data_IF_312783991542
#
_entry.id   IF_312783991542
#
_cell.length_a   1.000
_cell.length_b   1.000
_cell.length_c   1.000
_cell.angle_alpha   90.00
_cell.angle_beta   90.00
_cell.angle_gamma   90.00
#
_symmetry.space_group_name_H-M   'P 1'
#
loop_
_entity.id
_entity.type
_entity.pdbx_description
1 polymer ?
#
# COMPACT_ATOMS: atom_id res chain seq x y z
N UNK A 1 22.65 6.49 18.63
CA UNK A 1 23.42 7.78 17.90
C UNK A 1 22.94 8.12 16.66
N UNK A 2 22.43 9.26 15.90
CA UNK A 2 22.20 9.07 14.16
C UNK A 2 23.65 9.37 13.63
N UNK A 3 24.36 8.77 12.93
CA UNK A 3 25.92 8.74 12.13
C UNK A 3 25.14 8.65 10.66
N UNK A 4 26.69 8.49 9.79
CA UNK A 4 26.46 8.36 8.56
C UNK A 4 25.63 7.34 8.18
N UNK A 5 25.11 6.28 9.12
CA UNK A 5 24.31 4.96 8.71
C UNK A 5 23.33 5.56 8.20
N UNK A 6 22.65 6.64 9.15
CA UNK A 6 21.20 7.49 9.10
C UNK A 6 20.88 7.89 7.46
N UNK A 7 22.23 8.25 6.35
CA UNK A 7 22.02 8.99 5.29
C UNK A 7 22.26 7.66 4.51
N UNK A 8 22.73 6.63 4.68
CA UNK A 8 23.19 5.67 4.04
C UNK A 8 21.34 4.62 3.82
N UNK A 9 21.36 4.15 5.10
CA UNK A 9 19.98 3.59 5.32
C UNK A 9 18.43 4.80 4.80
N UNK A 10 18.90 5.81 4.68
CA UNK A 10 17.67 6.33 3.85
C UNK A 10 17.45 6.59 2.38
N UNK A 11 18.63 6.54 1.90
CA UNK A 11 18.90 6.46 0.53
C UNK A 11 18.55 5.02 0.13
N UNK A 12 18.88 4.06 0.82
CA UNK A 12 18.29 2.40 0.65
C UNK A 12 16.99 2.75 0.54
N UNK A 13 16.50 3.17 1.41
CA UNK A 13 14.68 2.52 1.75
C UNK A 13 14.02 3.91 0.63
N UNK A 14 15.23 5.49 0.18
CA UNK A 14 14.95 5.48 -1.30
C UNK A 14 14.31 4.64 -2.32
N UNK A 15 15.58 4.14 -2.75
CA UNK A 15 15.99 3.21 -4.09
C UNK A 15 14.39 2.45 -3.60
N UNK A 16 14.08 2.01 -2.35
CA UNK A 16 13.55 0.74 -2.58
C UNK A 16 11.62 1.33 -2.86
N UNK A 17 11.58 2.24 -1.99
CA UNK A 17 10.06 3.51 -2.29
C UNK A 17 9.93 3.78 -3.92
N UNK A 18 11.01 3.92 -4.95
CA UNK A 18 10.72 3.75 -6.15
C UNK A 18 10.56 2.85 -7.11
N UNK A 19 11.04 1.96 -6.59
CA UNK A 19 10.95 0.56 -6.85
C UNK A 19 9.27 0.40 -6.84
N UNK A 20 8.67 0.41 -5.57
CA UNK A 20 7.26 0.27 -4.84
C UNK A 20 6.39 1.20 -5.64
N UNK A 21 6.85 2.26 -5.58
CA UNK A 21 6.04 3.51 -6.44
C UNK A 21 5.85 3.24 -8.44
N UNK A 22 6.96 2.36 -9.06
CA UNK A 22 7.22 2.23 -10.37
C UNK A 22 6.22 0.86 -10.17
N UNK A 23 6.35 -0.23 -9.61
CA UNK A 23 5.37 -1.34 -9.25
C UNK A 23 3.98 -1.21 -9.04
N UNK A 24 3.29 0.08 -9.02
CA UNK A 24 2.17 0.61 -8.13
C UNK A 24 2.31 0.34 -7.15
N UNK A 25 2.73 -0.63 -6.02
CA UNK A 25 2.96 -0.53 -4.64
C UNK A 25 2.39 0.45 -3.97
N UNK A 26 1.59 1.54 -4.16
CA UNK A 26 1.68 2.87 -3.66
C UNK A 26 1.57 3.02 -2.02
N UNK A 27 0.84 1.57 -1.62
CA UNK A 27 0.60 1.70 -0.04
C UNK A 27 2.06 1.55 0.67
N UNK A 28 2.62 0.59 -0.10
CA UNK A 28 4.40 0.05 0.14
C UNK A 28 5.12 1.46 0.11
N UNK A 29 5.24 2.51 -1.58
CA UNK A 29 6.08 3.14 -1.35
C UNK A 29 5.50 4.54 -0.50
N UNK A 30 4.55 4.69 0.31
CA UNK A 30 4.43 5.76 0.71
C UNK A 30 5.02 5.48 2.21
N UNK A 31 4.99 4.34 2.70
CA UNK A 31 5.26 3.81 4.03
C UNK A 31 6.99 3.91 3.98
N UNK A 32 8.07 3.25 2.94
CA UNK A 32 8.88 3.73 2.73
C UNK A 32 9.78 5.17 2.70
N UNK A 33 8.87 5.90 1.77
CA UNK A 33 9.42 7.20 1.33
C UNK A 33 9.11 8.09 2.84
N UNK A 34 7.60 7.84 4.32
CA UNK A 34 8.08 7.94 4.97
C UNK A 34 9.26 7.70 5.70
N UNK A 35 9.80 6.54 5.88
CA UNK A 35 10.45 5.87 6.87
C UNK A 35 11.53 6.51 6.15
N UNK A 36 11.73 6.95 5.14
CA UNK A 36 13.25 7.38 4.48
C UNK A 36 13.09 8.62 4.80
N UNK A 37 12.28 9.69 4.47
CA UNK A 37 11.87 11.27 5.92
C UNK A 37 12.81 11.43 6.58
N UNK A 38 12.08 10.57 7.64
CA UNK A 38 12.47 10.24 9.29
C UNK A 38 13.82 9.96 9.06
N UNK A 39 14.60 9.37 8.27
CA UNK A 39 16.31 9.09 8.41
C UNK A 39 16.94 10.41 7.74
N UNK A 40 16.34 11.17 7.03
CA UNK A 40 16.94 12.09 6.21
C UNK A 40 16.97 13.69 7.07
N UNK A 41 15.78 13.55 8.60
CA UNK A 41 16.16 14.58 9.79
C UNK A 41 17.40 14.34 10.29
N UNK A 42 18.25 13.64 10.92
CA UNK A 42 19.11 13.09 11.59
C UNK A 42 20.09 13.55 10.82
N UNK A 43 20.15 13.09 9.59
CA UNK A 43 20.97 13.26 8.15
C UNK A 43 22.15 14.77 8.24
N UNK A 44 20.35 15.48 8.08
CA UNK A 44 20.86 17.18 8.03
C UNK A 44 21.75 17.73 8.76
N UNK A 45 21.91 17.30 10.18
CA UNK A 45 22.59 17.78 11.07
C UNK A 45 24.20 17.36 11.29
N UNK A 46 24.47 16.54 10.21
CA UNK A 46 25.62 16.16 10.47
C UNK A 46 26.63 16.80 9.35
N UNK A 47 26.04 17.19 8.26
CA UNK A 47 26.35 17.82 6.89
C UNK A 47 26.77 19.08 6.94
N UNK A 48 28.66 18.97 7.44
CA UNK A 48 28.55 20.10 6.99
C UNK A 48 28.78 21.56 5.81
N UNK A 49 28.82 20.71 4.49
CA UNK A 49 28.87 21.31 3.32
C UNK A 49 27.39 21.96 3.21
N UNK A 50 26.97 23.30 2.69
CA UNK A 50 26.20 24.00 2.94
C UNK A 50 25.33 23.58 1.52
N UNK A 51 26.40 22.98 0.19
CA UNK A 51 25.88 22.91 -1.03
C UNK A 51 25.10 21.74 -0.84
N UNK A 52 25.90 20.91 -0.40
CA UNK A 52 25.25 19.37 -0.41
C UNK A 52 24.13 19.66 0.33
N UNK A 53 24.22 19.79 1.86
CA UNK A 53 22.78 20.10 2.34
C UNK A 53 21.56 20.78 1.34
N UNK A 54 21.51 21.64 0.78
CA UNK A 54 20.94 22.45 -0.02
C UNK A 54 20.27 21.41 -1.43
N UNK A 55 21.49 20.84 -1.74
CA UNK A 55 20.93 19.84 -2.81
C UNK A 55 19.86 18.79 -2.04
N UNK A 56 20.20 18.22 -0.79
CA UNK A 56 19.71 17.56 -0.02
C UNK A 56 18.72 17.67 0.27
N UNK A 57 18.09 18.82 0.82
CA UNK A 57 16.69 19.63 1.10
C UNK A 57 15.89 19.57 -0.62
N UNK A 58 16.35 20.07 -1.32
CA UNK A 58 15.39 19.82 -2.65
C UNK A 58 15.08 18.63 -2.61
N UNK A 59 15.79 17.23 -2.77
CA UNK A 59 15.39 16.07 -2.95
C UNK A 59 14.20 15.45 -1.96
N UNK A 60 14.58 15.96 -0.83
CA UNK A 60 14.06 15.69 0.08
C UNK A 60 11.99 16.12 0.25
N UNK A 61 12.09 17.54 -0.33
CA UNK A 61 11.27 18.39 -1.37
C UNK A 61 10.71 17.27 -2.22
N UNK A 62 10.84 16.75 -3.30
CA UNK A 62 10.23 16.37 -4.32
C UNK A 62 10.15 14.90 -3.91
N UNK A 63 10.76 14.12 -2.51
CA UNK A 63 10.23 12.70 -2.30
C UNK A 63 8.84 13.13 -1.16
N UNK A 64 9.04 14.40 -0.33
CA UNK A 64 7.72 14.59 0.09
C UNK A 64 6.54 14.93 -0.61
N UNK A 65 6.62 15.48 -1.75
CA UNK A 65 5.70 15.74 -2.60
C UNK A 65 5.05 14.54 -3.69
N UNK A 66 6.21 13.78 -3.92
CA UNK A 66 5.39 12.38 -4.42
C UNK A 66 4.76 11.50 -3.40
N UNK A 67 5.46 11.74 -1.76
CA UNK A 67 5.09 10.65 -0.74
C UNK A 67 3.21 11.01 -0.41
N UNK A 68 3.14 12.34 -0.76
CA UNK A 68 1.82 12.61 -0.79
C UNK A 68 0.59 12.65 -1.60
N UNK A 69 0.97 13.03 -2.69
CA UNK A 69 0.39 12.41 -4.14
C UNK A 69 0.03 10.99 -3.97
N UNK A 70 0.60 10.18 -3.80
CA UNK A 70 0.79 8.62 -3.41
C UNK A 70 -0.02 8.25 -2.51
N UNK A 71 0.14 9.19 -0.95
CA UNK A 71 -1.17 8.79 -0.36
C UNK A 71 -2.30 9.39 -0.54
N UNK A 72 -2.52 10.48 -1.39
CA UNK A 72 -3.59 10.87 -2.22
C UNK A 72 -4.59 9.76 -2.82
N UNK A 73 -3.34 8.80 -3.82
CA UNK A 73 -4.08 8.00 -4.57
C UNK A 73 -4.73 6.79 -3.78
N UNK A 74 -3.82 6.44 -3.06
CA UNK A 74 -4.04 5.30 -1.90
C UNK A 74 -5.10 5.48 -1.19
N UNK A 75 -5.51 6.31 -0.57
CA UNK A 75 -6.74 6.94 -0.10
C UNK A 75 -7.94 6.86 -0.75
N UNK A 76 -8.00 7.41 -1.84
CA UNK A 76 -8.92 7.43 -2.70
C UNK A 76 -9.37 6.08 -3.67
N UNK A 77 -7.58 5.13 -3.63
CA UNK A 77 -8.35 3.37 -3.63
C UNK A 77 -7.98 3.11 -2.53
N UNK A 78 -8.61 3.37 -1.46
CA UNK A 78 -8.56 2.60 0.22
C UNK A 78 -10.40 3.53 -0.02
N UNK A 79 -11.73 2.90 -0.99
CA UNK A 79 -12.96 3.34 -0.23
C UNK A 79 -13.35 2.33 0.94
N UNK A 80 -12.90 1.49 1.91
CA UNK A 80 -12.84 0.15 3.07
C UNK A 80 -12.57 0.92 4.22
N UNK A 81 -12.20 2.31 4.44
CA UNK A 81 -12.40 2.76 5.61
C UNK A 81 -13.63 2.96 5.91
N UNK A 82 -14.54 2.09 6.85
CA UNK A 82 -15.50 2.63 7.29
C UNK A 82 -15.87 3.59 8.12
N UNK A 83 -16.56 4.78 7.01
CA UNK A 83 -15.84 5.91 7.86
C UNK A 83 -16.97 6.06 8.85
N UNK A 84 -17.73 5.53 9.47
CA UNK A 84 -18.21 5.29 10.68
C UNK A 84 -18.34 3.96 11.12
N UNK A 85 -18.09 4.27 12.81
CA UNK A 85 -18.80 2.95 13.71
C UNK A 85 -20.07 2.77 13.56
N UNK A 86 -20.54 1.70 12.73
CA UNK A 86 -22.12 1.21 13.01
C UNK A 86 -22.39 1.32 14.61
N UNK A 87 -23.01 1.64 15.58
CA UNK A 87 -23.57 1.11 16.71
C UNK A 87 -24.41 -0.22 16.67
N UNK A 88 -24.75 -0.56 15.78
CA UNK A 88 -25.09 -2.23 15.35
C UNK A 88 -24.51 -2.89 15.33
N UNK A 89 -23.42 -2.48 14.33
CA UNK A 89 -22.28 -3.58 14.15
C UNK A 89 -21.60 -3.80 15.23
N UNK A 90 -21.05 -2.83 16.40
CA UNK A 90 -20.55 -3.34 17.53
C UNK A 90 -21.65 -4.34 18.32
N UNK A 91 -22.85 -3.94 18.10
CA UNK A 91 -23.60 -5.12 18.83
C UNK A 91 -23.57 -6.49 18.42
N UNK A 92 -23.38 -6.19 17.05
CA UNK A 92 -23.40 -7.43 16.21
C UNK A 92 -21.93 -8.32 16.47
N UNK A 93 -21.07 -7.25 16.43
CA UNK A 93 -19.22 -8.47 16.95
C UNK A 93 -19.50 -8.75 17.94
N UNK A 94 -20.44 -8.24 19.11
CA UNK A 94 -20.28 -8.65 20.42
C UNK A 94 -21.06 -9.75 20.68
N UNK A 95 -22.26 -9.87 20.15
CA UNK A 95 -23.24 -11.13 20.01
C UNK A 95 -23.02 -12.06 19.05
N UNK A 96 -22.26 -12.07 17.84
CA UNK A 96 -22.10 -13.06 17.02
C UNK A 96 -20.34 -12.87 16.66
N UNK A 97 -19.89 -14.61 17.12
CA UNK A 97 -18.06 -14.26 17.00
C UNK A 97 -17.99 -14.13 15.79
N UNK A 98 -18.55 -15.24 14.77
CA UNK A 98 -18.31 -15.36 12.96
C UNK A 98 -18.18 -13.17 12.63
N UNK A 99 -19.27 -12.75 12.65
CA UNK A 99 -19.12 -11.31 12.58
C UNK A 99 -17.60 -10.94 13.31
N UNK A 100 -17.51 -10.87 14.24
CA UNK A 100 -16.21 -10.55 14.94
C UNK A 100 -15.25 -10.62 14.19
N UNK A 101 -14.78 -12.23 13.49
CA UNK A 101 -13.68 -13.11 12.77
C UNK A 101 -13.98 -12.62 11.06
N UNK A 102 -14.85 -12.41 10.86
CA UNK A 102 -15.25 -11.70 9.65
C UNK A 102 -14.29 -10.60 9.33
N UNK A 103 -15.36 -9.46 10.80
CA UNK A 103 -14.25 -7.81 10.74
C UNK A 103 -12.84 -8.28 10.63
N UNK A 104 -12.26 -8.76 11.14
CA UNK A 104 -11.02 -9.29 11.78
C UNK A 104 -10.14 -9.45 10.32
N UNK A 105 -10.31 -10.56 9.64
CA UNK A 105 -10.10 -11.10 8.58
C UNK A 105 -10.17 -9.58 7.20
N UNK A 106 -11.60 -9.00 6.94
CA UNK A 106 -11.46 -7.56 6.30
C UNK A 106 -10.16 -6.50 6.60
N UNK A 107 -10.32 -6.08 8.39
CA UNK A 107 -9.14 -5.46 8.45
C UNK A 107 -7.50 -6.13 8.42
N UNK A 108 -7.16 -7.16 7.98
CA UNK A 108 -5.97 -7.93 7.98
C UNK A 108 -5.96 -7.70 6.28
N UNK A 109 -7.21 -7.95 5.39
CA UNK A 109 -6.80 -7.55 3.86
C UNK A 109 -6.62 -6.13 3.97
N UNK A 110 -7.20 -5.47 4.26
CA UNK A 110 -6.60 -3.95 4.46
C UNK A 110 -5.44 -3.61 4.93
N UNK A 111 -4.42 -4.37 5.48
CA UNK A 111 -3.11 -4.02 5.74
C UNK A 111 -2.31 -4.86 4.79
N UNK A 112 -2.86 -6.04 4.36
CA UNK A 112 -2.26 -7.16 3.47
C UNK A 112 -2.04 -5.98 1.76
N UNK A 113 -3.23 -5.00 1.50
CA UNK A 113 -3.37 -4.49 0.07
C UNK A 113 -2.35 -3.15 0.84
N UNK A 114 -2.36 -2.51 1.50
CA UNK A 114 -1.05 -1.77 1.79
C UNK A 114 -0.03 -1.76 1.36
N UNK A 115 0.00 -3.35 1.92
CA UNK A 115 1.27 -4.04 1.80
C UNK A 115 1.76 -4.28 0.26
N UNK A 116 0.54 -3.84 -0.51
CA UNK A 116 0.41 -4.62 -2.36
C UNK A 116 0.53 -6.45 -2.50
N UNK A 117 0.38 -7.00 -1.08
CA UNK A 117 -0.31 -8.41 -1.33
C UNK A 117 -1.47 -8.71 -1.52
N UNK A 118 -1.90 -8.15 -2.63
CA UNK A 118 -3.43 -8.41 -2.87
C UNK A 118 -4.02 -9.46 -2.88
N UNK A 119 -2.89 -10.74 -3.20
CA UNK A 119 -3.47 -12.53 -3.28
C UNK A 119 -3.96 -12.95 -1.80
N UNK A 120 -3.19 -12.24 -0.72
CA UNK A 120 -3.13 -12.40 0.26
C UNK A 120 -4.48 -11.56 0.90
N UNK A 121 -4.58 -10.65 0.44
CA UNK A 121 -5.79 -9.56 0.98
C UNK A 121 -7.16 -10.35 0.63
N UNK A 122 -6.73 -10.67 -0.62
CA UNK A 122 -8.43 -11.67 -1.64
C UNK A 122 -8.63 -13.08 -0.73
N UNK A 123 -7.77 -13.39 -0.60
CA UNK A 123 -7.97 -14.71 0.69
C UNK A 123 -8.54 -14.29 1.87
N UNK A 124 -8.04 -13.59 2.06
CA UNK A 124 -8.84 -12.40 3.55
C UNK A 124 -10.43 -12.00 3.53
N UNK A 125 -10.81 -11.88 2.60
CA UNK A 125 -11.96 -11.20 1.52
C UNK A 125 -12.76 -12.61 1.56
N UNK A 126 -12.72 -13.31 1.38
CA UNK A 126 -12.77 -14.70 0.39
C UNK A 126 -13.69 -15.72 2.05
N UNK A 127 -12.44 -15.76 3.01
CA UNK A 127 -12.52 -15.91 4.38
C UNK A 127 -13.56 -15.03 5.20
N UNK A 128 -13.50 -13.86 4.96
CA UNK A 128 -14.50 -12.98 5.60
C UNK A 128 -16.14 -13.79 5.18
N UNK A 129 -15.90 -13.72 3.91
CA UNK A 129 -17.46 -14.07 2.69
C UNK A 129 -17.96 -15.31 3.40
N UNK A 130 -16.92 -16.31 3.62
CA UNK A 130 -17.40 -17.90 3.85
C UNK A 130 -18.20 -17.86 5.52
N UNK A 131 -17.76 -16.92 6.31
CA UNK A 131 -18.33 -16.76 8.02
C UNK A 131 -19.68 -15.80 7.94
N UNK A 132 -19.59 -14.80 6.84
CA UNK A 132 -20.80 -13.99 6.95
C UNK A 132 -21.79 -14.40 5.80
N UNK A 133 -21.86 -15.05 4.97
CA UNK A 133 -22.88 -16.28 4.04
C UNK A 133 -23.98 -16.76 4.72
N UNK A 134 -23.33 -17.66 5.30
CA UNK A 134 -24.65 -18.28 6.07
C UNK A 134 -25.28 -18.09 7.17
N UNK A 135 -24.77 -16.72 8.04
CA UNK A 135 -25.69 -16.14 8.72
C UNK A 135 -26.47 -15.13 8.51
N UNK A 136 -26.87 -15.01 6.98
CA UNK A 136 -27.36 -14.35 6.61
C UNK A 136 -29.22 -14.68 6.27
N UNK A 137 -28.99 -16.33 6.39
CA UNK A 137 -29.90 -17.27 6.67
C UNK A 137 -30.14 -17.75 7.71
N UNK A 138 -29.87 -17.45 8.57
CA UNK A 138 -29.56 -17.45 10.07
C UNK A 138 -30.64 -16.59 10.90
N UNK A 139 -29.74 -15.32 10.27
CA UNK A 139 -30.68 -14.25 11.16
C UNK A 139 -31.89 -13.89 10.62
N UNK A 140 -32.63 -13.58 11.92
CA UNK A 140 -34.29 -13.74 12.15
C UNK A 140 -34.59 -11.94 12.61
N UNK A 141 -33.74 -11.32 12.29
CA UNK A 141 -34.20 -10.04 12.82
C UNK A 141 -33.40 -9.25 11.55
N UNK A 142 -34.30 -8.46 10.81
CA UNK A 142 -34.72 -7.77 9.49
C UNK A 142 -33.13 -6.21 9.52
N UNK A 143 -33.14 -6.01 10.54
CA UNK A 143 -31.49 -4.62 10.40
C UNK A 143 -30.32 -5.61 10.56
N UNK A 144 -30.03 -6.46 11.35
CA UNK A 144 -29.11 -7.15 11.27
C UNK A 144 -28.89 -8.05 10.35
N UNK A 145 -29.91 -8.53 9.23
CA UNK A 145 -29.64 -8.68 8.01
C UNK A 145 -29.32 -8.04 7.17
N UNK A 146 -29.70 -6.74 7.25
CA UNK A 146 -29.54 -5.77 6.10
C UNK A 146 -27.98 -5.85 6.23
N UNK A 147 -27.84 -5.38 7.22
CA UNK A 147 -26.09 -4.78 7.87
C UNK A 147 -25.50 -5.85 7.29
N UNK A 148 -25.54 -7.16 7.88
CA UNK A 148 -24.51 -8.11 6.98
C UNK A 148 -24.58 -8.09 5.14
N UNK A 149 -25.70 -7.85 4.48
CA UNK A 149 -25.94 -7.95 3.20
C UNK A 149 -24.68 -6.94 3.09
N UNK A 150 -25.27 -5.99 3.60
CA UNK A 150 -24.16 -4.33 3.50
C UNK A 150 -23.14 -4.91 3.53
N UNK A 151 -22.63 -5.65 4.34
CA UNK A 151 -20.94 -5.81 4.55
C UNK A 151 -20.63 -6.95 3.52
N UNK A 152 -21.28 -7.97 3.33
CA UNK A 152 -21.18 -8.88 2.44
C UNK A 152 -21.15 -8.30 1.02
N UNK A 153 -22.08 -7.27 0.72
CA UNK A 153 -21.32 -6.55 -0.76
C UNK A 153 -20.61 -5.64 -0.82
N UNK A 154 -19.94 -5.01 0.14
CA UNK A 154 -18.63 -4.26 0.39
C UNK A 154 -17.63 -5.16 -0.04
N UNK A 155 -17.57 -6.41 0.83
CA UNK A 155 -16.31 -7.45 0.72
C UNK A 155 -16.23 -7.99 -0.50
N UNK A 156 -17.69 -8.37 -1.39
CA UNK A 156 -17.78 -8.69 -2.68
C UNK A 156 -17.18 -7.90 -3.95
N UNK A 157 -17.27 -6.56 -3.66
CA UNK A 157 -16.64 -5.82 -4.40
C UNK A 157 -15.41 -5.53 -4.33
N UNK A 158 -14.59 -5.08 -3.03
CA UNK A 158 -13.71 -5.22 -2.57
C UNK A 158 -12.73 -6.41 -3.78
N UNK A 159 -13.47 -7.71 -3.30
CA UNK A 159 -12.87 -8.98 -4.12
C UNK A 159 -12.33 -9.07 -5.70
N UNK A 160 -14.11 -8.25 -6.40
CA UNK A 160 -13.73 -8.26 -7.58
C UNK A 160 -12.54 -7.05 -8.38
N UNK A 161 -12.94 -5.94 -7.49
CA UNK A 161 -11.85 -5.25 -7.56
C UNK A 161 -10.57 -5.24 -7.73
N UNK A 162 -10.25 -6.75 -6.56
CA UNK A 162 -8.67 -7.02 -6.30
C UNK A 162 -8.38 -8.59 -7.11
N UNK A 163 -9.49 -9.26 -7.81
CA UNK A 163 -9.47 -9.86 -8.78
C UNK A 163 -9.15 -9.33 -10.53
N UNK A 164 -10.01 -8.08 -10.43
CA UNK A 164 -9.61 -7.66 -12.08
C UNK A 164 -8.68 -6.73 -12.53
N UNK A 165 -8.15 -6.31 -11.14
CA UNK A 165 -6.13 -5.81 -10.94
C UNK A 165 -5.14 -7.10 -11.49
N UNK A 166 -5.97 -8.02 -11.24
CA UNK A 166 -4.67 -9.04 -11.99
C UNK A 166 -4.85 -9.07 -13.26
N UNK A 167 -5.93 -8.91 -13.81
CA UNK A 167 -6.04 -8.80 -15.65
C UNK A 167 -5.25 -7.82 -16.32
N UNK A 168 -4.96 -6.43 -15.46
CA UNK A 168 -4.30 -5.53 -16.74
C UNK A 168 -3.17 -5.25 -15.67
N UNK A 169 -2.26 -6.72 -15.70
CA UNK A 169 -0.93 -7.25 -15.77
C UNK A 169 0.18 -6.71 -17.98
N UNK A 170 0.48 -5.11 -17.72
CA UNK A 170 1.15 -5.44 -19.08
C UNK A 170 2.38 -6.08 -18.70
N UNK A 171 2.44 -6.85 -19.53
CA UNK A 171 3.81 -8.05 -19.44
C UNK A 171 4.89 -6.87 -19.75
N UNK A 172 5.96 -6.12 -19.13
CA UNK A 172 6.34 -5.16 -19.02
C UNK A 172 7.73 -6.32 -19.91
N UNK A 173 8.04 -5.74 -21.00
CA UNK A 173 9.25 -6.62 -21.48
C UNK A 173 10.63 -6.24 -20.51
N UNK A 174 11.52 -6.95 -20.65
CA UNK A 174 12.51 -7.67 -20.35
C UNK A 174 13.68 -6.55 -20.21
N UNK A 175 14.23 -6.10 -19.09
CA UNK A 175 15.18 -4.97 -19.02
C UNK A 175 16.97 -5.79 -19.65
N UNK A 176 16.74 -5.38 -20.75
CA UNK A 176 17.97 -5.99 -21.76
C UNK A 176 18.00 -4.99 -22.79
N UNK A 177 18.98 -3.83 -22.16
CA UNK A 177 19.66 -3.10 -23.32
C UNK A 177 20.53 -2.17 -22.57
N UNK A 178 21.70 -3.09 -21.44
CA UNK A 178 22.90 -1.90 -21.70
C UNK A 178 23.75 -2.86 -22.95
N UNK A 179 23.57 -2.35 -24.02
CA UNK A 179 24.75 -2.03 -24.51
C UNK A 179 25.27 -1.35 -24.84
N UNK A 180 26.69 -1.22 -24.44
CA UNK A 180 27.95 -0.67 -24.77
C UNK A 180 28.32 -0.07 -26.18
N UNK A 181 27.88 1.00 -26.56
CA UNK A 181 29.01 1.80 -27.73
C UNK A 181 29.61 2.84 -27.78
N UNK A 182 30.48 3.18 -27.54
CA UNK A 182 31.62 4.23 -28.16
C UNK A 182 33.02 4.07 -28.02
N UNK A 183 33.88 2.79 -28.68
CA UNK A 183 34.80 2.86 -29.31
C UNK A 183 35.06 3.08 -30.98
N UNK A 184 34.58 4.26 -30.80
CA UNK A 184 35.20 4.74 -32.22
C UNK A 184 36.76 4.86 -32.51
N UNK A 185 37.22 4.11 -32.73
CA UNK A 185 38.60 3.92 -33.63
C UNK A 185 38.09 4.33 -35.23
N UNK A 186 38.58 5.35 -36.20
CA UNK A 186 38.63 5.54 -36.66
C UNK A 186 40.15 5.59 -37.74
N UNK A 187 40.71 4.52 -38.69
CA UNK A 187 41.43 4.49 -39.08
C UNK A 187 40.83 4.00 -40.55
N UNK A 188 41.57 4.15 -42.18
CA UNK A 188 41.44 4.52 -43.17
C UNK A 188 41.01 5.41 -43.92
N UNK A 189 41.88 6.39 -44.42
CA UNK A 189 42.40 6.06 -45.77
C UNK A 189 44.10 7.29 -45.82
#
# INVERSE_FOLDING_TARGET
MPSAQSLSRARSLIKQAVVKDSEGKLGLAVTLYCEALEHFLPALEYEDDPSTVEALKEKIKQYIERAEILKAAVKEKRPFLREKPHKLLDEMQKKYVAVKAALIKAQNADKLESRGEYDRALECYQAALELLLPMIEGTSNREERLLLKSEVQLFLDRAEELSSTKNDTPQLKDPHCLSATAESRCEVQ
#
